data_IF_097046718351
#
_entry.id   IF_097046718351
#
_cell.length_a   1.000
_cell.length_b   1.000
_cell.length_c   1.000
_cell.angle_alpha   90.00
_cell.angle_beta   90.00
_cell.angle_gamma   90.00
#
_symmetry.space_group_name_H-M   'P 1'
#
loop_
_entity.id
_entity.type
_entity.pdbx_description
1 polymer ?
#
# COMPACT_ATOMS: atom_id res chain seq x y z
N UNK A 1 -34.02 -59.25 -34.78
CA UNK A 1 -33.32 -57.90 -35.44
C UNK A 1 -33.21 -57.49 -33.64
N UNK A 2 -32.49 -56.74 -33.41
CA UNK A 2 -31.30 -56.64 -32.95
C UNK A 2 -31.19 -55.56 -31.65
N UNK A 3 -30.03 -55.36 -30.61
CA UNK A 3 -29.10 -56.22 -30.46
C UNK A 3 -28.80 -55.40 -28.65
N UNK A 4 -28.92 -56.64 -27.55
CA UNK A 4 -27.87 -56.25 -26.36
C UNK A 4 -27.11 -55.09 -26.21
N UNK A 5 -26.23 -55.47 -24.76
CA UNK A 5 -25.26 -54.71 -24.27
C UNK A 5 -25.17 -53.16 -23.59
N UNK A 6 -25.46 -52.97 -22.66
CA UNK A 6 -24.34 -53.49 -21.33
C UNK A 6 -24.35 -52.60 -20.64
N UNK A 7 -24.44 -53.57 -19.11
CA UNK A 7 -23.74 -52.44 -17.88
C UNK A 7 -22.50 -52.04 -17.74
N UNK A 8 -21.97 -50.95 -16.95
CA UNK A 8 -20.86 -51.26 -16.21
C UNK A 8 -21.00 -51.59 -14.60
N UNK A 9 -20.86 -52.79 -14.27
CA UNK A 9 -20.41 -53.07 -12.92
C UNK A 9 -19.11 -52.66 -12.71
N UNK A 10 -18.75 -52.21 -11.37
CA UNK A 10 -17.36 -52.06 -10.64
C UNK A 10 -16.21 -51.68 -10.97
N UNK A 11 -15.53 -50.95 -10.13
CA UNK A 11 -14.42 -51.16 -9.53
C UNK A 11 -14.00 -50.01 -8.12
N UNK A 12 -14.04 -50.05 -6.94
CA UNK A 12 -13.81 -50.26 -5.92
C UNK A 12 -13.33 -48.97 -5.19
N UNK A 13 -14.27 -49.41 -4.39
CA UNK A 13 -13.88 -49.01 -2.63
C UNK A 13 -12.34 -48.02 -2.10
N UNK A 14 -12.75 -46.89 -1.45
CA UNK A 14 -12.34 -47.23 -0.18
C UNK A 14 -12.67 -45.86 0.64
N UNK A 15 -13.72 -46.46 1.59
CA UNK A 15 -14.39 -46.11 3.08
C UNK A 15 -12.96 -45.39 3.39
N UNK A 16 -13.34 -43.86 3.97
CA UNK A 16 -12.61 -43.24 5.30
C UNK A 16 -13.22 -42.25 6.32
N UNK A 17 -14.53 -42.18 6.58
CA UNK A 17 -14.69 -41.82 7.42
C UNK A 17 -13.80 -41.94 8.68
N UNK A 18 -12.52 -40.88 9.01
CA UNK A 18 -12.38 -41.08 10.24
C UNK A 18 -12.75 -40.29 11.70
N UNK A 19 -13.41 -41.45 12.16
CA UNK A 19 -14.00 -41.46 13.64
C UNK A 19 -12.93 -40.35 14.44
N UNK A 20 -13.60 -39.90 14.97
CA UNK A 20 -12.96 -38.78 16.59
C UNK A 20 -12.61 -40.16 17.19
N UNK A 21 -10.75 -40.63 17.73
CA UNK A 21 -10.25 -41.30 18.29
C UNK A 21 -9.13 -40.67 19.20
N UNK A 22 -9.48 -40.24 20.20
CA UNK A 22 -8.08 -40.10 21.07
C UNK A 22 -7.15 -41.09 21.16
N UNK A 23 -5.98 -40.14 21.14
CA UNK A 23 -4.76 -40.77 20.39
C UNK A 23 -3.70 -40.18 21.14
N UNK A 24 -3.26 -40.74 22.47
CA UNK A 24 -2.34 -39.91 23.77
C UNK A 24 -0.86 -39.62 22.57
N UNK A 25 -0.03 -38.55 22.65
CA UNK A 25 1.30 -38.75 22.37
C UNK A 25 1.80 -38.79 21.00
N UNK A 26 1.84 -37.30 20.50
CA UNK A 26 2.83 -37.41 19.17
C UNK A 26 3.47 -35.63 19.26
N UNK A 27 4.94 -35.77 19.71
CA UNK A 27 5.66 -34.85 19.52
C UNK A 27 5.94 -34.09 18.59
N UNK A 28 5.32 -32.55 18.41
CA UNK A 28 5.71 -31.65 17.54
C UNK A 28 7.07 -31.13 17.15
N UNK A 29 7.92 -32.28 16.15
CA UNK A 29 9.16 -31.57 15.89
C UNK A 29 8.77 -30.14 15.24
N UNK A 30 9.68 -29.08 15.87
CA UNK A 30 9.78 -27.70 14.85
C UNK A 30 10.63 -28.15 13.51
N UNK A 31 10.25 -28.33 12.64
CA UNK A 31 11.36 -28.35 11.35
C UNK A 31 11.89 -27.04 11.43
N UNK A 32 13.43 -27.36 10.54
CA UNK A 32 14.09 -25.93 10.74
C UNK A 32 13.69 -24.66 9.89
N UNK A 33 13.77 -23.49 10.22
CA UNK A 33 13.36 -21.99 9.69
C UNK A 33 13.05 -22.43 7.77
N UNK A 34 12.68 -21.90 7.61
CA UNK A 34 12.39 -22.24 5.76
C UNK A 34 13.08 -21.12 4.99
N UNK A 35 13.67 -21.50 3.96
CA UNK A 35 14.94 -20.56 3.12
C UNK A 35 14.05 -19.41 2.79
N UNK A 36 12.58 -18.64 2.77
CA UNK A 36 11.97 -17.95 2.41
C UNK A 36 12.19 -17.05 3.91
N UNK A 37 12.32 -17.79 5.46
CA UNK A 37 12.38 -16.22 6.39
C UNK A 37 14.49 -15.96 6.83
N UNK A 38 15.17 -16.83 5.72
CA UNK A 38 16.14 -16.42 5.80
C UNK A 38 16.41 -14.90 4.81
N UNK A 39 15.77 -15.34 3.60
CA UNK A 39 15.78 -14.40 2.77
C UNK A 39 14.69 -12.74 3.19
N UNK A 40 14.31 -13.04 3.95
CA UNK A 40 13.70 -12.10 4.71
C UNK A 40 14.37 -11.26 5.82
N UNK A 41 15.10 -12.25 6.52
CA UNK A 41 16.06 -11.60 7.65
C UNK A 41 17.22 -10.84 6.80
N UNK A 42 17.41 -11.31 6.03
CA UNK A 42 18.37 -10.38 5.14
C UNK A 42 18.33 -9.37 4.07
N UNK A 43 16.81 -9.62 4.07
CA UNK A 43 16.42 -8.16 3.56
C UNK A 43 16.13 -6.60 4.57
N UNK A 44 15.51 -7.63 5.68
CA UNK A 44 15.64 -6.38 6.90
C UNK A 44 16.92 -5.62 7.18
N UNK A 45 18.17 -6.75 7.21
CA UNK A 45 19.45 -6.49 7.59
C UNK A 45 20.05 -5.11 6.74
N UNK A 46 20.07 -5.17 4.69
CA UNK A 46 20.34 -4.63 4.17
C UNK A 46 19.37 -3.38 4.29
N UNK A 47 18.02 -3.25 4.44
CA UNK A 47 17.40 -2.07 4.64
C UNK A 47 18.00 -1.12 5.73
N UNK A 48 18.53 -1.95 7.15
CA UNK A 48 18.95 -1.04 8.29
C UNK A 48 20.28 -0.80 8.05
N UNK A 49 21.06 -1.40 7.21
CA UNK A 49 22.53 -1.02 6.89
C UNK A 49 22.39 0.28 5.73
N UNK A 50 21.35 0.40 5.15
CA UNK A 50 21.48 1.37 3.72
C UNK A 50 21.11 2.65 5.36
N UNK A 51 20.03 2.64 5.99
CA UNK A 51 19.70 3.92 6.80
C UNK A 51 20.98 3.72 7.71
N UNK A 52 21.92 2.95 8.01
CA UNK A 52 23.21 3.67 8.82
C UNK A 52 23.95 4.42 8.06
N UNK A 53 24.18 3.52 6.69
CA UNK A 53 25.28 4.45 5.86
C UNK A 53 24.38 5.68 5.13
N UNK A 54 23.82 5.93 5.80
CA UNK A 54 23.17 7.27 5.02
C UNK A 54 23.26 8.35 6.86
N UNK A 55 23.73 7.67 7.56
CA UNK A 55 24.45 8.58 8.62
C UNK A 55 25.61 8.78 8.43
N UNK A 56 26.48 8.48 8.19
CA UNK A 56 28.15 8.71 7.44
C UNK A 56 28.16 9.72 7.16
N UNK A 57 27.41 9.82 6.34
CA UNK A 57 28.07 10.90 5.19
C UNK A 57 27.48 12.21 5.31
N UNK A 58 26.58 12.58 6.59
CA UNK A 58 26.29 14.05 7.19
C UNK A 58 27.84 14.52 8.08
N UNK A 59 28.31 13.88 8.43
CA UNK A 59 29.82 14.07 9.56
C UNK A 59 30.90 14.06 8.44
N UNK A 60 31.59 14.88 7.77
CA UNK A 60 32.65 14.94 7.35
C UNK A 60 32.62 16.29 6.70
N UNK A 61 33.47 17.16 7.61
CA UNK A 61 33.70 18.47 7.87
C UNK A 61 34.62 18.29 8.50
N UNK A 62 36.01 19.14 8.48
CA UNK A 62 37.09 19.37 9.26
C UNK A 62 37.09 20.72 10.30
N UNK A 63 37.44 20.85 11.18
CA UNK A 63 39.04 20.94 11.17
C UNK A 63 39.09 21.23 12.94
N UNK A 64 40.78 21.07 13.61
CA UNK A 64 41.29 21.17 14.53
C UNK A 64 40.90 21.14 16.05
N UNK A 65 42.18 20.10 17.13
CA UNK A 65 42.30 20.32 17.85
C UNK A 65 43.43 20.95 18.85
N UNK A 66 43.90 20.49 19.95
CA UNK A 66 43.16 20.11 21.18
C UNK A 66 43.69 20.81 22.42
N UNK A 67 42.85 20.70 23.45
CA UNK A 67 43.05 21.72 24.91
C UNK A 67 42.31 20.50 26.20
N UNK A 68 43.04 19.79 27.02
CA UNK A 68 43.40 19.88 27.70
C UNK A 68 41.91 19.98 29.36
N UNK A 69 41.85 18.46 30.12
CA UNK A 69 41.65 18.32 31.07
C UNK A 69 40.17 18.21 31.46
N UNK A 70 40.65 16.73 32.35
CA UNK A 70 40.15 16.33 33.97
C UNK A 70 38.52 16.68 34.61
N UNK A 71 37.93 15.69 35.27
CA UNK A 71 37.28 14.96 36.18
C UNK A 71 35.72 15.40 36.71
N UNK A 72 35.42 14.87 36.50
CA UNK A 72 34.39 14.30 37.62
C UNK A 72 32.89 14.39 37.64
N UNK A 73 32.41 13.73 38.24
CA UNK A 73 30.50 14.08 39.04
C UNK A 73 29.25 14.18 38.31
N UNK A 74 28.15 13.35 38.07
CA UNK A 74 27.76 12.66 39.50
C UNK A 74 26.50 12.83 39.71
N UNK A 75 25.46 12.52 39.93
CA UNK A 75 24.17 12.37 39.81
C UNK A 75 22.82 13.29 39.46
N UNK A 76 21.88 12.17 39.15
CA UNK A 76 20.39 12.57 39.37
C UNK A 76 19.95 13.82 38.37
N UNK A 77 18.19 13.56 38.00
CA UNK A 77 17.07 13.84 37.76
C UNK A 77 16.42 13.22 37.02
N UNK A 78 14.76 12.38 37.14
CA UNK A 78 14.14 12.62 36.38
C UNK A 78 13.20 13.63 35.95
N UNK A 79 13.27 13.17 34.30
CA UNK A 79 11.85 13.80 33.87
C UNK A 79 11.31 12.66 32.84
N UNK A 80 10.10 12.31 32.93
CA UNK A 80 9.62 12.42 31.93
C UNK A 80 9.20 12.99 30.85
N UNK A 81 9.35 12.81 29.23
CA UNK A 81 9.40 13.25 28.64
C UNK A 81 8.63 12.81 27.24
N UNK A 82 7.56 12.01 27.27
CA UNK A 82 6.51 11.23 25.97
C UNK A 82 7.71 11.68 24.71
N UNK A 83 8.55 11.51 23.69
CA UNK A 83 8.72 11.80 23.06
C UNK A 83 7.51 11.15 21.81
N UNK A 84 6.72 12.44 21.42
CA UNK A 84 5.63 12.54 19.97
C UNK A 84 6.84 12.15 18.70
N UNK A 85 6.65 10.82 18.76
CA UNK A 85 6.76 10.57 17.56
C UNK A 85 6.09 11.39 16.26
N UNK A 86 6.24 12.35 16.13
CA UNK A 86 5.35 13.23 14.81
C UNK A 86 5.41 12.46 13.64
N UNK A 87 4.75 11.64 12.91
CA UNK A 87 4.68 11.26 11.43
C UNK A 87 5.46 12.44 10.77
N UNK A 88 6.61 12.57 10.52
CA UNK A 88 7.70 13.29 9.43
C UNK A 88 7.17 13.92 8.25
N UNK A 89 6.08 14.62 7.88
CA UNK A 89 6.07 15.14 6.69
C UNK A 89 7.12 14.78 5.50
N UNK A 90 6.70 13.91 4.49
CA UNK A 90 7.17 13.77 3.30
C UNK A 90 6.83 15.32 2.74
N UNK A 91 8.39 15.75 2.29
CA UNK A 91 8.71 16.94 2.22
C UNK A 91 7.72 16.98 0.42
N UNK A 92 7.19 18.27 0.46
CA UNK A 92 5.58 18.78 -0.19
C UNK A 92 6.94 19.31 -1.47
N UNK A 93 6.79 19.02 -3.09
CA UNK A 93 7.48 19.17 -4.30
C UNK A 93 7.04 20.60 -4.06
N UNK A 94 8.31 21.78 -4.46
CA UNK A 94 8.04 23.12 -4.49
C UNK A 94 7.82 23.29 -6.10
N UNK A 95 6.47 24.15 -6.06
CA UNK A 95 5.79 25.02 -7.01
C UNK A 95 7.24 25.88 -7.75
N UNK A 96 7.97 25.66 -9.12
CA UNK A 96 8.14 26.96 -9.57
C UNK A 96 7.85 27.82 -10.83
N UNK A 97 7.79 29.20 -10.23
CA UNK A 97 7.62 30.25 -10.49
C UNK A 97 7.87 30.56 -12.23
N UNK A 98 7.15 30.88 -13.23
CA UNK A 98 8.06 31.24 -14.37
C UNK A 98 9.06 32.50 -14.21
N UNK A 99 9.92 32.14 -14.94
CA UNK A 99 10.53 33.01 -16.88
C UNK A 99 11.96 32.75 -16.95
N UNK A 100 11.99 32.44 -18.04
CA UNK A 100 12.85 33.10 -19.25
C UNK A 100 14.38 32.69 -19.22
N UNK A 101 14.73 32.19 -20.63
CA UNK A 101 15.59 32.38 -21.43
C UNK A 101 17.23 31.62 -21.17
N UNK A 102 16.82 30.77 -22.13
CA UNK A 102 18.63 30.63 -23.15
C UNK A 102 19.97 29.92 -22.41
N UNK A 103 19.91 28.53 -22.86
CA UNK A 103 21.05 27.75 -23.45
C UNK A 103 21.91 26.74 -21.90
N UNK A 104 22.12 25.54 -22.22
CA UNK A 104 23.54 25.13 -21.76
C UNK A 104 23.86 23.89 -20.94
N UNK A 105 23.78 22.98 -21.98
CA UNK A 105 24.32 21.83 -21.47
C UNK A 105 23.59 20.56 -20.40
N UNK A 106 23.55 19.59 -21.40
CA UNK A 106 22.72 18.46 -20.84
C UNK A 106 23.77 17.86 -20.33
N UNK A 107 23.33 16.99 -19.44
CA UNK A 107 24.68 16.00 -18.62
C UNK A 107 24.70 14.78 -18.99
N UNK A 108 26.30 13.94 -19.67
CA UNK A 108 26.18 13.34 -20.60
C UNK A 108 26.24 11.94 -19.18
N UNK A 109 25.16 10.91 -19.41
CA UNK A 109 25.15 9.68 -19.03
C UNK A 109 25.84 8.51 -20.18
N UNK A 110 26.91 8.44 -20.37
CA UNK A 110 27.29 6.93 -20.80
C UNK A 110 26.72 6.22 -20.83
N UNK A 111 26.00 6.17 -22.43
CA UNK A 111 25.49 4.44 -22.43
C UNK A 111 25.67 4.80 -24.02
N UNK A 112 26.47 3.17 -24.62
CA UNK A 112 26.66 2.95 -26.06
C UNK A 112 26.43 3.23 -27.40
N UNK A 113 26.77 3.50 -28.32
CA UNK A 113 26.10 3.84 -29.38
C UNK A 113 25.18 5.02 -29.62
N UNK A 114 25.99 6.00 -30.60
CA UNK A 114 25.61 7.10 -31.22
C UNK A 114 24.84 6.76 -32.36
N UNK A 115 23.84 6.16 -32.97
CA UNK A 115 23.37 6.15 -34.07
C UNK A 115 23.04 7.13 -35.16
N UNK A 116 24.06 7.19 -35.94
CA UNK A 116 24.14 8.68 -36.79
C UNK A 116 23.04 8.95 -37.65
N UNK A 117 21.74 9.42 -37.11
CA UNK A 117 20.51 9.60 -37.77
C UNK A 117 20.64 11.12 -37.66
N UNK A 118 20.89 11.43 -38.91
CA UNK A 118 20.95 13.22 -38.69
C UNK A 118 19.50 13.50 -39.44
N UNK A 119 18.73 14.69 -38.87
CA UNK A 119 17.51 15.02 -39.17
C UNK A 119 18.10 16.48 -40.36
N UNK A 120 17.97 16.32 -42.05
CA UNK A 120 17.98 16.72 -42.71
C UNK A 120 16.84 16.74 -43.37
N UNK A 121 16.23 17.36 -43.84
CA UNK A 121 14.71 17.78 -44.39
C UNK A 121 13.75 17.49 -43.56
N UNK A 122 13.13 18.82 -43.40
CA UNK A 122 12.02 19.23 -42.76
C UNK A 122 10.44 18.33 -42.40
N UNK A 123 10.38 18.46 -41.12
CA UNK A 123 9.14 17.88 -40.86
C UNK A 123 8.31 18.81 -41.79
N UNK A 124 7.40 17.71 -42.26
CA UNK A 124 6.13 18.71 -43.24
C UNK A 124 4.78 18.17 -42.65
N UNK A 125 4.00 19.12 -42.54
CA UNK A 125 2.24 18.96 -42.36
C UNK A 125 1.64 19.59 -43.36
N UNK A 126 0.98 18.50 -44.34
CA UNK A 126 -0.24 19.75 -45.15
C UNK A 126 -1.64 19.26 -44.58
N UNK A 127 -2.06 20.18 -43.81
CA UNK A 127 -3.43 20.39 -43.51
C UNK A 127 -4.32 20.20 -44.31
N UNK A 128 -4.35 20.56 -45.56
CA UNK A 128 -5.45 20.48 -46.78
C UNK A 128 -5.57 19.07 -47.27
N UNK A 129 -4.39 17.99 -47.05
CA UNK A 129 -4.19 16.67 -47.28
C UNK A 129 -4.53 15.50 -45.95
N UNK A 130 -4.30 16.11 -45.22
CA UNK A 130 -4.01 15.50 -43.28
C UNK A 130 -3.12 14.68 -43.88
N UNK A 131 -1.35 14.57 -44.37
CA UNK A 131 -0.74 14.41 -44.60
C UNK A 131 0.45 14.72 -43.73
N UNK A 132 1.51 14.07 -43.11
CA UNK A 132 2.89 14.36 -42.81
C UNK A 132 3.46 13.69 -43.24
N UNK A 133 4.79 14.03 -43.24
CA UNK A 133 6.57 13.72 -43.97
C UNK A 133 7.66 14.09 -43.18
N UNK A 134 8.49 12.65 -42.84
CA UNK A 134 9.33 12.74 -42.11
C UNK A 134 10.80 12.13 -43.06
N UNK A 135 11.78 13.38 -43.28
CA UNK A 135 13.30 12.99 -43.99
C UNK A 135 13.69 12.64 -43.05
N UNK A 136 14.67 11.18 -43.52
CA UNK A 136 15.64 10.89 -42.43
C UNK A 136 16.97 10.67 -43.51
N UNK A 137 17.94 10.71 -42.95
CA UNK A 137 19.42 10.66 -43.47
C UNK A 137 19.56 9.65 -42.58
N UNK A 138 20.32 8.50 -42.97
CA UNK A 138 21.04 7.27 -41.75
C UNK A 138 22.45 7.21 -42.93
N UNK A 139 23.14 6.74 -41.80
CA UNK A 139 24.61 6.31 -42.00
C UNK A 139 24.56 5.04 -42.65
N UNK A 140 25.77 5.23 -44.09
CA UNK A 140 26.04 3.67 -45.19
C UNK A 140 26.30 2.72 -44.23
N UNK A 141 26.66 2.73 -42.97
CA UNK A 141 27.28 1.81 -42.74
C UNK A 141 25.80 1.12 -41.63
N UNK A 142 24.24 1.55 -41.95
CA UNK A 142 23.51 0.93 -40.92
C UNK A 142 22.67 -0.46 -41.62
N UNK A 143 22.48 -1.49 -40.59
CA UNK A 143 21.74 -2.92 -41.31
C UNK A 143 20.24 -1.73 -41.68
N UNK A 144 20.16 -2.98 -42.46
CA UNK A 144 18.36 -2.46 -42.85
C UNK A 144 17.15 -2.59 -41.63
N UNK A 145 17.31 -1.37 -41.59
CA UNK A 145 16.02 -1.20 -40.31
C UNK A 145 14.19 -1.05 -40.64
N UNK A 146 13.81 -1.71 -40.24
CA UNK A 146 12.01 -1.94 -40.64
C UNK A 146 11.24 -0.31 -39.72
N UNK A 147 11.56 0.47 -40.58
CA UNK A 147 11.26 1.78 -40.34
C UNK A 147 9.52 1.63 -39.97
N UNK A 148 8.91 1.13 -40.58
CA UNK A 148 7.41 0.97 -39.97
C UNK A 148 7.08 0.25 -38.93
N UNK A 149 7.49 -0.59 -38.69
CA UNK A 149 7.88 -1.20 -37.01
C UNK A 149 8.28 -0.16 -35.83
N UNK A 150 9.22 0.91 -36.45
CA UNK A 150 9.76 2.02 -35.91
C UNK A 150 8.91 3.05 -35.57
N UNK A 151 8.38 3.49 -36.75
CA UNK A 151 7.04 4.44 -36.99
C UNK A 151 5.90 4.18 -36.41
N UNK A 152 5.51 2.66 -36.23
CA UNK A 152 4.20 2.25 -35.67
C UNK A 152 4.49 2.41 -34.09
N UNK A 153 5.47 2.26 -33.41
CA UNK A 153 5.68 1.69 -31.93
C UNK A 153 6.18 3.16 -31.40
N UNK A 154 6.75 4.65 -32.32
CA UNK A 154 6.70 5.95 -31.71
C UNK A 154 5.73 6.47 -31.56
N UNK A 155 4.48 6.04 -32.85
CA UNK A 155 3.25 6.56 -33.52
C UNK A 155 2.17 6.48 -31.83
N UNK A 156 2.77 4.89 -31.59
CA UNK A 156 2.25 4.13 -30.44
C UNK A 156 2.36 5.41 -29.04
N UNK A 157 3.86 5.87 -29.09
CA UNK A 157 4.15 5.95 -27.69
C UNK A 157 4.08 7.92 -27.77
N UNK A 158 3.29 8.52 -28.90
CA UNK A 158 3.61 9.58 -29.01
C UNK A 158 2.12 10.26 -27.95
N UNK A 159 2.28 11.09 -27.13
CA UNK A 159 1.38 11.81 -26.69
C UNK A 159 0.96 12.80 -27.01
N UNK A 160 0.13 13.27 -28.14
CA UNK A 160 0.01 14.58 -28.30
C UNK A 160 -0.75 15.60 -27.24
N UNK A 161 -1.39 15.32 -26.27
CA UNK A 161 -2.16 16.58 -24.88
C UNK A 161 -2.80 14.96 -24.39
N UNK A 162 -2.19 14.82 -22.85
CA UNK A 162 -2.60 13.92 -21.95
C UNK A 162 -2.44 14.62 -20.53
N UNK A 163 -3.53 15.10 -19.57
CA UNK A 163 -3.37 14.89 -17.96
C UNK A 163 -2.50 13.50 -17.83
N UNK A 164 -1.52 13.86 -17.12
CA UNK A 164 -0.82 13.09 -15.91
C UNK A 164 -1.71 12.13 -15.27
N UNK A 165 -1.75 10.54 -15.06
CA UNK A 165 -2.86 9.86 -14.09
C UNK A 165 -3.95 9.44 -14.47
N UNK A 166 -4.74 9.97 -16.29
CA UNK A 166 -6.09 10.25 -16.87
C UNK A 166 -5.08 9.44 -18.15
N UNK A 167 -5.93 8.14 -17.99
CA UNK A 167 -5.66 7.55 -19.34
C UNK A 167 -7.35 8.06 -20.41
N UNK A 168 -8.31 7.56 -19.89
CA UNK A 168 -9.75 8.13 -20.60
C UNK A 168 -10.57 8.94 -19.88
N UNK A 169 -11.46 9.37 -20.45
CA UNK A 169 -12.78 10.57 -20.06
C UNK A 169 -13.91 10.17 -20.69
N UNK A 170 -15.03 9.42 -19.93
CA UNK A 170 -16.22 9.35 -20.48
C UNK A 170 -17.50 10.29 -19.65
N UNK A 171 -18.15 10.97 -20.81
CA UNK A 171 -19.77 11.46 -20.55
C UNK A 171 -20.50 10.79 -19.86
N UNK A 172 -20.63 11.06 -18.78
CA UNK A 172 -21.95 9.83 -18.20
C UNK A 172 -23.22 10.54 -18.53
N UNK A 173 -24.38 10.24 -19.28
CA UNK A 173 -25.90 11.33 -19.31
C UNK A 173 -25.75 10.91 -17.99
N UNK A 174 -26.74 11.68 -17.15
CA UNK A 174 -27.88 11.37 -15.76
C UNK A 174 -29.18 10.77 -15.91
N UNK A 175 -29.31 9.71 -15.79
CA UNK A 175 -31.04 9.49 -15.42
C UNK A 175 -31.53 10.40 -14.74
N UNK A 176 -32.96 11.01 -15.36
CA UNK A 176 -33.84 11.17 -14.45
C UNK A 176 -33.53 12.91 -13.64
N UNK A 177 -32.72 13.60 -14.13
CA UNK A 177 -32.77 14.96 -13.31
C UNK A 177 -31.61 15.46 -12.73
N UNK A 178 -30.63 14.25 -12.56
CA UNK A 178 -29.08 14.71 -11.82
C UNK A 178 -27.77 15.36 -12.71
N UNK A 179 -27.29 15.57 -12.52
CA UNK A 179 -26.09 16.21 -13.26
C UNK A 179 -25.77 15.25 -14.01
N UNK A 180 -24.70 16.15 -15.36
CA UNK A 180 -23.89 15.26 -16.22
C UNK A 180 -22.81 14.46 -15.67
N UNK A 181 -22.30 13.80 -15.30
CA UNK A 181 -21.39 13.33 -14.54
C UNK A 181 -20.32 12.63 -15.65
N UNK A 182 -18.85 13.33 -14.77
CA UNK A 182 -17.66 12.55 -16.07
C UNK A 182 -16.87 11.55 -15.17
N UNK A 183 -16.63 10.10 -15.96
CA UNK A 183 -15.93 9.13 -15.53
C UNK A 183 -14.95 9.42 -16.21
N UNK A 184 -13.83 9.28 -15.31
CA UNK A 184 -12.35 9.12 -15.52
C UNK A 184 -11.48 7.62 -15.68
N UNK A 185 -10.73 7.18 -16.77
CA UNK A 185 -10.37 5.72 -16.15
C UNK A 185 -8.63 6.65 -15.78
N UNK A 186 -8.28 6.42 -14.36
CA UNK A 186 -7.56 7.14 -13.76
C UNK A 186 -7.76 8.13 -13.09
N UNK A 187 -6.80 8.24 -11.55
CA UNK A 187 -7.50 9.57 -10.35
C UNK A 187 -6.06 10.37 -10.84
N UNK A 188 -6.73 11.56 -11.02
CA UNK A 188 -6.08 13.07 -10.88
C UNK A 188 -6.63 14.01 -10.11
N UNK A 189 -6.98 14.48 -8.87
CA UNK A 189 -7.66 15.32 -8.47
C UNK A 189 -7.29 16.33 -8.18
N UNK A 190 -5.90 16.71 -8.06
CA UNK A 190 -5.12 17.73 -8.33
C UNK A 190 -5.39 18.53 -9.70
N UNK A 191 -5.16 17.79 -10.90
CA UNK A 191 -5.52 18.40 -11.96
C UNK A 191 -6.88 18.31 -12.40
N UNK A 192 -8.40 17.58 -11.87
CA UNK A 192 -9.44 18.27 -11.66
C UNK A 192 -9.81 19.48 -11.02
N UNK A 193 -8.98 19.41 -9.92
CA UNK A 193 -9.36 20.85 -9.34
C UNK A 193 -9.24 21.77 -9.64
N UNK A 194 -7.64 21.72 -10.62
CA UNK A 194 -7.69 23.03 -11.60
C UNK A 194 -8.14 22.81 -12.83
N UNK A 195 -8.92 22.10 -13.32
CA UNK A 195 -10.41 22.63 -14.04
C UNK A 195 -11.65 23.16 -13.78
N UNK A 196 -11.75 23.84 -12.42
CA UNK A 196 -12.76 24.62 -12.06
C UNK A 196 -14.05 25.68 -12.58
N UNK A 197 -13.63 25.72 -13.89
CA UNK A 197 -14.30 26.33 -14.86
C UNK A 197 -14.92 25.35 -15.44
N UNK A 198 -14.73 24.26 -15.34
CA UNK A 198 -15.43 23.16 -16.28
C UNK A 198 -16.25 22.18 -15.70
N UNK A 199 -15.88 21.63 -14.20
CA UNK A 199 -16.13 20.51 -13.42
C UNK A 199 -16.39 21.28 -11.86
N UNK A 200 -17.45 20.70 -11.05
CA UNK A 200 -17.68 21.38 -9.91
C UNK A 200 -16.69 20.50 -9.41
N UNK A 201 -15.82 20.93 -8.25
CA UNK A 201 -14.37 20.85 -7.42
C UNK A 201 -15.37 20.26 -6.30
N UNK A 202 -16.21 20.52 -5.26
CA UNK A 202 -17.05 20.07 -4.33
C UNK A 202 -17.50 18.84 -4.78
N UNK A 203 -17.68 18.01 -5.42
CA UNK A 203 -19.14 16.93 -6.24
C UNK A 203 -17.88 15.88 -6.59
N UNK A 204 -16.55 15.88 -6.37
CA UNK A 204 -14.87 15.21 -6.90
C UNK A 204 -15.62 14.12 -5.97
N UNK A 205 -15.69 12.37 -6.78
CA UNK A 205 -14.85 11.48 -5.93
C UNK A 205 -13.95 10.30 -6.44
N UNK A 206 -13.53 9.51 -5.99
CA UNK A 206 -12.50 8.83 -6.41
C UNK A 206 -12.47 7.30 -5.56
N UNK A 207 -12.88 6.28 -6.50
CA UNK A 207 -12.54 4.84 -5.77
C UNK A 207 -11.32 4.57 -4.87
N UNK A 208 -10.24 5.18 -4.85
CA UNK A 208 -8.83 5.29 -4.43
C UNK A 208 -9.52 6.11 -2.57
N UNK A 209 -9.44 5.28 -1.38
CA UNK A 209 -9.73 5.60 -0.51
C UNK A 209 -7.97 6.20 0.10
N UNK A 210 -7.00 5.52 -0.57
CA UNK A 210 -5.80 6.06 -0.63
C UNK A 210 -5.36 7.60 -1.26
N UNK A 211 -6.00 8.03 -2.45
CA UNK A 211 -5.93 9.14 -3.06
C UNK A 211 -6.85 10.31 -2.32
N UNK A 212 -7.94 9.78 -2.37
CA UNK A 212 -8.56 10.75 -0.80
C UNK A 212 -8.50 11.05 0.07
N UNK A 213 -7.35 10.17 0.97
CA UNK A 213 -6.51 10.59 2.30
C UNK A 213 -5.47 11.41 1.93
N UNK A 214 -4.31 11.24 0.82
CA UNK A 214 -3.91 12.36 0.55
C UNK A 214 -4.33 13.64 0.30
N UNK A 215 -5.28 13.58 -0.35
CA UNK A 215 -5.95 15.28 -0.79
C UNK A 215 -6.72 15.78 -0.42
N UNK A 216 -7.70 15.18 0.43
CA UNK A 216 -8.81 15.77 1.47
C UNK A 216 -8.93 15.24 2.65
N UNK A 217 -8.19 14.01 3.13
CA UNK A 217 -7.79 14.12 4.67
C UNK A 217 -8.18 12.72 4.75
N UNK A 218 -8.51 12.39 6.22
CA UNK A 218 -8.51 10.87 6.84
C UNK A 218 -10.48 10.35 6.44
N UNK A 219 -11.40 11.68 7.03
CA UNK A 219 -13.17 11.88 6.78
C UNK A 219 -13.14 11.43 5.40
N UNK A 220 -12.90 11.97 4.54
CA UNK A 220 -12.94 11.71 2.89
C UNK A 220 -12.35 10.56 2.82
N UNK A 221 -11.41 9.93 3.41
CA UNK A 221 -11.01 8.69 3.13
C UNK A 221 -12.13 7.55 3.55
N UNK A 222 -12.68 7.66 5.30
CA UNK A 222 -13.23 6.89 5.73
C UNK A 222 -15.11 6.80 4.77
N UNK A 223 -15.61 8.27 4.85
CA UNK A 223 -16.55 8.09 3.96
C UNK A 223 -16.48 7.43 2.29
N UNK A 224 -15.31 7.58 1.46
CA UNK A 224 -15.25 7.03 0.37
C UNK A 224 -15.21 5.31 0.66
N UNK A 225 -14.25 4.37 1.97
CA UNK A 225 -14.24 3.22 2.01
C UNK A 225 -15.91 2.84 1.99
N UNK A 226 -16.75 2.95 3.04
CA UNK A 226 -18.18 3.20 3.23
C UNK A 226 -18.72 2.67 1.80
N UNK A 227 -18.36 4.02 1.17
CA UNK A 227 -19.28 4.18 -0.18
C UNK A 227 -18.77 2.90 -1.00
N UNK A 228 -17.65 2.85 -1.34
CA UNK A 228 -17.07 2.02 -2.24
C UNK A 228 -17.57 0.32 -1.56
N UNK A 229 -17.62 -0.20 -0.30
CA UNK A 229 -17.51 -1.32 -0.31
C UNK A 229 -19.86 -1.30 -0.10
N UNK A 230 -20.64 -0.05 -0.04
CA UNK A 230 -21.81 -0.28 -0.27
C UNK A 230 -22.13 -1.07 -1.54
N UNK A 231 -21.37 0.08 -2.26
CA UNK A 231 -21.40 -0.16 -4.03
C UNK A 231 -20.91 -1.34 -4.54
N UNK A 232 -20.11 -2.09 -3.99
CA UNK A 232 -19.64 -3.60 -4.00
C UNK A 232 -20.89 -4.69 -3.71
N UNK A 233 -21.19 -4.58 -2.51
CA UNK A 233 -22.55 -5.15 -2.20
C UNK A 233 -23.68 -5.12 -2.85
N UNK A 234 -24.00 -3.84 -2.80
CA UNK A 234 -25.36 -3.04 -3.81
C UNK A 234 -25.10 -3.72 -5.26
N UNK A 235 -24.26 -4.02 -5.74
CA UNK A 235 -23.93 -4.13 -7.33
C UNK A 235 -24.75 -6.27 -7.32
N UNK A 236 -25.12 -6.69 -6.59
CA UNK A 236 -25.22 -7.76 -6.20
C UNK A 236 -26.30 -8.24 -5.15
N UNK A 237 -27.35 -6.92 -4.87
CA UNK A 237 -28.43 -7.37 -4.37
C UNK A 237 -28.66 -7.42 -3.01
N UNK A 238 -27.45 -7.33 -2.36
CA UNK A 238 -27.09 -7.69 -0.90
C UNK A 238 -27.63 -6.36 -0.07
N UNK A 239 -27.97 -6.42 0.90
CA UNK A 239 -28.57 -5.49 1.49
C UNK A 239 -27.75 -5.72 2.53
N UNK A 240 -26.48 -4.36 3.22
CA UNK A 240 -25.90 -4.44 4.23
C UNK A 240 -25.72 -2.78 5.13
N UNK A 241 -26.77 -3.28 6.22
CA UNK A 241 -26.90 -2.02 7.30
C UNK A 241 -25.31 -1.32 7.45
N UNK A 242 -25.58 0.13 7.32
CA UNK A 242 -24.51 0.66 6.88
C UNK A 242 -23.48 1.12 8.38
N UNK A 243 -24.17 0.63 9.94
CA UNK A 243 -23.32 0.96 10.80
C UNK A 243 -22.31 0.09 11.08
N UNK A 244 -22.49 -1.66 9.84
CA UNK A 244 -21.48 -2.20 9.87
C UNK A 244 -20.30 -1.44 9.16
N UNK A 245 -20.66 -1.04 7.76
CA UNK A 245 -19.68 -1.00 6.99
C UNK A 245 -18.97 0.37 7.61
N UNK A 246 -19.57 1.42 8.87
CA UNK A 246 -18.83 2.28 9.41
C UNK A 246 -18.39 2.24 10.35
N UNK A 247 -18.42 1.42 10.99
CA UNK A 247 -17.52 0.71 12.11
C UNK A 247 -16.52 -0.40 11.33
N UNK A 248 -16.61 -1.11 10.24
CA UNK A 248 -15.39 -1.01 9.85
C UNK A 248 -14.58 -0.27 9.08
N UNK A 249 -14.63 0.96 8.42
CA UNK A 249 -14.15 2.17 7.82
C UNK A 249 -13.73 2.83 8.49
N UNK A 250 -14.13 2.74 10.13
CA UNK A 250 -13.55 3.55 11.62
C UNK A 250 -12.10 3.02 11.77
N UNK A 251 -12.64 1.69 12.08
CA UNK A 251 -11.58 0.62 12.23
C UNK A 251 -10.21 0.90 11.52
N UNK A 252 -10.69 0.96 9.97
CA UNK A 252 -9.42 1.46 8.76
C UNK A 252 -8.64 2.47 9.24
N UNK A 253 -9.29 3.25 10.12
CA UNK A 253 -9.26 4.86 9.67
C UNK A 253 -8.43 5.64 11.18
N UNK A 254 -8.71 4.79 12.14
CA UNK A 254 -8.76 5.25 13.80
C UNK A 254 -7.35 5.70 14.12
N UNK A 255 -6.25 5.49 12.68
CA UNK A 255 -4.88 6.23 13.52
C UNK A 255 -4.57 7.47 12.48
N UNK A 256 -5.75 7.98 11.38
CA UNK A 256 -5.52 9.08 10.99
C UNK A 256 -5.02 8.48 9.39
N UNK A 257 -4.50 7.27 9.31
CA UNK A 257 -4.32 6.39 8.16
C UNK A 257 -5.28 5.37 7.34
N UNK A 258 -4.57 4.85 6.49
CA UNK A 258 -5.06 3.87 5.67
C UNK A 258 -4.55 2.76 6.17
N UNK A 259 -5.45 2.04 7.12
CA UNK A 259 -4.77 0.69 7.42
C UNK A 259 -5.60 -0.31 6.92
N UNK A 260 -4.88 -1.60 6.27
CA UNK A 260 -4.97 -2.19 5.94
C UNK A 260 -6.13 -3.69 6.87
N UNK A 261 -7.22 -4.57 6.83
CA UNK A 261 -6.75 -6.09 7.42
C UNK A 261 -5.93 -6.94 7.20
N UNK A 262 -4.67 -6.94 7.32
CA UNK A 262 -3.50 -8.08 7.04
C UNK A 262 -2.74 -7.96 7.91
N UNK A 263 -1.61 -8.48 7.50
CA UNK A 263 -0.32 -8.84 8.65
C UNK A 263 0.11 -7.74 8.92
N UNK A 264 0.80 -6.96 7.74
CA UNK A 264 0.93 -5.30 8.20
C UNK A 264 -0.09 -4.34 9.24
N UNK A 265 -1.26 -5.00 9.17
CA UNK A 265 -2.51 -4.01 9.20
C UNK A 265 -1.65 -4.37 11.24
N UNK A 266 -2.20 -5.81 11.50
CA UNK A 266 -2.28 -6.08 12.76
C UNK A 266 -0.74 -5.94 13.80
N UNK A 267 0.26 -5.57 13.12
CA UNK A 267 1.26 -5.28 13.89
C UNK A 267 1.60 -3.84 14.63
N UNK A 268 0.38 -2.93 14.29
CA UNK A 268 0.06 -1.98 15.47
C UNK A 268 -1.18 -2.18 16.34
N UNK A 269 -1.26 -3.45 16.64
CA UNK A 269 -1.97 -3.76 17.76
C UNK A 269 -1.00 -3.94 19.18
N UNK A 270 -1.26 -3.39 20.27
CA UNK A 270 -0.88 -3.04 21.53
C UNK A 270 -0.26 -4.68 22.04
N UNK A 271 -1.41 -6.03 21.91
CA UNK A 271 -1.22 -7.03 22.40
C UNK A 271 -0.33 -8.33 21.73
N UNK A 272 0.52 -8.37 22.25
CA UNK A 272 1.82 -9.24 21.63
C UNK A 272 0.91 -10.57 21.39
N UNK A 273 0.11 -11.43 22.17
CA UNK A 273 -0.26 -12.73 22.18
C UNK A 273 -1.46 -12.27 21.28
N UNK A 274 -2.43 -11.51 20.65
CA UNK A 274 -3.08 -10.94 19.67
C UNK A 274 -2.59 -11.32 18.54
N UNK A 275 -1.01 -11.06 18.30
CA UNK A 275 -0.35 -10.89 16.97
C UNK A 275 0.15 -12.18 16.91
N UNK A 276 0.37 -12.90 17.70
CA UNK A 276 1.06 -14.20 17.73
C UNK A 276 0.25 -15.15 17.19
N UNK A 277 -1.54 -14.70 17.86
CA UNK A 277 -2.53 -15.92 17.10
C UNK A 277 -2.89 -16.00 15.79
N UNK A 278 -2.44 -14.74 15.52
CA UNK A 278 -3.16 -14.17 13.91
C UNK A 278 -2.04 -15.07 13.16
N UNK A 279 -1.02 -14.92 12.79
CA UNK A 279 0.22 -15.38 12.21
C UNK A 279 1.39 -14.96 12.32
N UNK A 280 2.29 -16.24 11.89
CA UNK A 280 3.62 -15.82 12.12
C UNK A 280 4.39 -15.63 13.44
N UNK A 281 3.49 -16.77 14.44
CA UNK A 281 3.54 -16.88 15.75
C UNK A 281 5.25 -16.25 16.37
N UNK A 282 6.18 -17.34 15.58
CA UNK A 282 7.85 -16.88 15.83
C UNK A 282 8.33 -15.90 16.11
N UNK A 283 7.92 -15.11 14.50
CA UNK A 283 8.50 -14.00 14.12
C UNK A 283 8.21 -12.93 15.33
N UNK A 284 6.77 -12.77 15.41
CA UNK A 284 5.97 -11.95 16.21
C UNK A 284 6.46 -11.93 17.99
N UNK A 285 6.58 -13.50 18.53
CA UNK A 285 7.12 -14.04 19.58
C UNK A 285 8.65 -13.44 19.71
N UNK A 286 9.46 -13.60 18.86
CA UNK A 286 10.60 -12.87 19.32
C UNK A 286 10.65 -11.81 18.56
N UNK A 287 10.41 -10.56 18.66
CA UNK A 287 10.21 -9.48 17.71
C UNK A 287 9.68 -8.63 19.51
N UNK A 288 8.70 -9.46 19.79
CA UNK A 288 7.70 -9.24 21.00
C UNK A 288 9.14 -8.93 22.32
N UNK A 289 9.89 -10.46 22.27
CA UNK A 289 10.65 -10.29 23.82
C UNK A 289 12.11 -9.49 23.16
N UNK A 290 12.32 -9.29 22.20
CA UNK A 290 13.57 -8.26 21.42
C UNK A 290 13.12 -7.08 22.34
N UNK A 291 11.99 -6.39 22.08
CA UNK A 291 11.79 -5.20 22.57
C UNK A 291 10.55 -5.13 24.06
N UNK A 292 10.60 -6.27 24.83
CA UNK A 292 9.93 -6.18 26.03
C UNK A 292 8.90 -6.51 26.53
N UNK A 293 7.95 -6.65 25.05
CA UNK A 293 6.71 -6.34 24.85
C UNK A 293 5.98 -7.33 26.46
N UNK A 294 4.77 -6.20 27.01
CA UNK A 294 4.30 -6.61 28.19
C UNK A 294 2.77 -6.83 27.31
N UNK A 295 1.95 -7.80 27.45
CA UNK A 295 0.84 -7.53 27.62
C UNK A 295 -0.04 -8.29 28.76
N UNK A 296 -1.29 -6.82 28.41
CA UNK A 296 -1.84 -6.48 29.35
C UNK A 296 -3.20 -7.43 29.63
N UNK A 297 -3.49 -8.38 28.82
CA UNK A 297 -4.45 -9.43 29.00
C UNK A 297 -5.94 -8.65 28.50
N UNK A 298 -6.07 -7.45 27.95
CA UNK A 298 -7.00 -6.42 27.51
C UNK A 298 -7.83 -7.41 26.45
N UNK A 299 -6.83 -7.93 25.46
CA UNK A 299 -7.64 -8.44 24.35
C UNK A 299 -8.44 -9.73 24.19
N UNK A 300 -9.46 -10.05 23.70
CA UNK A 300 -9.68 -11.83 23.61
C UNK A 300 -9.18 -12.72 23.55
N UNK A 301 -8.18 -12.63 22.36
CA UNK A 301 -7.18 -13.63 21.87
C UNK A 301 -6.37 -13.60 23.68
N UNK A 302 -5.53 -12.81 23.58
CA UNK A 302 -4.46 -12.87 24.97
C UNK A 302 -4.95 -13.58 26.32
N UNK A 303 -6.38 -13.62 26.57
CA UNK A 303 -7.29 -14.02 27.49
C UNK A 303 -7.37 -15.53 27.40
N UNK A 304 -7.85 -15.72 26.38
CA UNK A 304 -8.42 -17.24 25.72
C UNK A 304 -7.22 -18.00 26.09
N UNK A 305 -6.14 -17.73 25.60
CA UNK A 305 -4.95 -18.01 25.36
C UNK A 305 -4.22 -18.55 26.91
N UNK A 306 -4.72 -17.47 28.30
CA UNK A 306 -4.44 -17.28 29.56
C UNK A 306 -5.52 -18.43 30.36
N UNK A 307 -6.46 -19.28 29.73
CA UNK A 307 -7.58 -18.96 30.17
C UNK A 307 -8.33 -18.16 30.81
N UNK A 308 -8.18 -17.17 30.94
CA UNK A 308 -9.23 -16.04 31.61
C UNK A 308 -10.11 -15.68 31.06
N UNK A 309 -11.36 -15.51 31.63
CA UNK A 309 -12.68 -14.95 30.87
C UNK A 309 -12.30 -13.73 30.41
N UNK A 310 -13.13 -13.81 29.29
CA UNK A 310 -12.96 -12.36 28.39
C UNK A 310 -13.48 -10.96 28.69
N UNK A 311 -13.59 -10.17 28.84
CA UNK A 311 -13.91 -9.09 28.97
C UNK A 311 -14.34 -8.14 27.86
N UNK A 312 -15.70 -8.87 27.38
CA UNK A 312 -16.43 -8.45 26.78
C UNK A 312 -18.08 -8.87 26.49
N UNK A 313 -18.94 -8.49 26.90
CA UNK A 313 -20.19 -8.82 26.58
C UNK A 313 -20.66 -9.23 28.50
N UNK A 314 -20.84 -10.35 28.91
CA UNK A 314 -21.11 -10.60 30.48
C UNK A 314 -19.96 -10.89 31.11
N UNK A 315 -18.46 -10.88 30.53
CA UNK A 315 -17.38 -10.70 31.09
C UNK A 315 -17.27 -9.27 31.52
N UNK A 316 -17.69 -8.38 31.40
CA UNK A 316 -16.89 -6.82 31.02
C UNK A 316 -17.73 -6.55 32.40
N UNK A 317 -18.33 -7.19 33.17
CA UNK A 317 -18.64 -6.34 34.71
C UNK A 317 -17.99 -7.53 35.82
N UNK A 318 -17.77 -7.00 36.63
CA UNK A 318 -17.64 -8.01 37.93
C UNK A 318 -19.03 -8.20 38.52
N UNK A 319 -19.41 -9.29 39.34
CA UNK A 319 -20.06 -9.75 40.48
C UNK A 319 -19.76 -9.32 41.77
N UNK A 320 -20.46 -8.45 42.56
CA UNK A 320 -19.74 -8.82 44.12
C UNK A 320 -20.82 -8.76 44.86
N UNK A 321 -21.09 -10.02 45.47
CA UNK A 321 -21.84 -10.33 46.69
C UNK A 321 -21.87 -9.21 47.23
N UNK A 322 -23.18 -8.42 48.17
CA UNK A 322 -22.99 -7.76 49.33
C UNK A 322 -23.39 -8.56 50.45
N UNK A 323 -22.46 -9.21 51.41
CA UNK A 323 -22.59 -9.34 52.77
C UNK A 323 -22.62 -8.34 53.78
N UNK A 324 -23.96 -8.75 54.24
CA UNK A 324 -24.00 -7.40 55.77
C UNK A 324 -23.37 -8.38 57.12
N UNK A 325 -23.24 -7.56 57.32
CA UNK A 325 -21.63 -7.25 58.23
C UNK A 325 -22.74 -8.42 59.72
N UNK A 326 -21.86 -9.14 59.91
CA UNK A 326 -21.88 -10.62 60.98
C UNK A 326 -21.67 -9.49 62.34
N UNK A 327 -23.14 -9.81 62.86
CA UNK A 327 -23.16 -9.09 64.10
C UNK A 327 -22.19 -9.89 64.93
#
# INVERSE_FOLDING_TARGET
RPKEAEEPESEEDEEGKTRFGAGRGEHATYDAGDEDDAALAAQAQRQAAEREGLAEEEEGGEETGPGADEESRGATASADAEAEEGWAAAPSPAVPRSAASASGAARRTSASASSRVELEGGVWVDAATSSCGLALHLALDCPKLLLQEVAERVAAAAVLRGTPGVSRCYVLEAARGAAACVQTDGINLRAAAASADLVDVDGLAANSPYAMLETYGVEAARATIVREAASVFGAYGIGVDPRHLALIADYMTHLGGYRACNRLGISASTSPFLKVTFETAASFLVSSTLHGDVDRLTSPASRIVLGQPVAMGTGAMDLVQHLDAAR
#
